data_IF_737836890687
#
_entry.id   IF_737836890687
#
_cell.length_a   1.000
_cell.length_b   1.000
_cell.length_c   1.000
_cell.angle_alpha   90.00
_cell.angle_beta   90.00
_cell.angle_gamma   90.00
#
_symmetry.space_group_name_H-M   'P 1'
#
loop_
_entity.id
_entity.type
_entity.pdbx_description
1 polymer ?
#
# COMPACT_ATOMS: atom_id res chain seq x y z
N UNK A 1 50.52 0.87 74.67
CA UNK A 1 49.12 0.88 73.88
C UNK A 1 49.30 1.80 73.31
N UNK A 2 48.91 1.07 71.82
CA UNK A 2 48.41 2.16 70.91
C UNK A 2 46.76 2.21 70.18
N UNK A 3 45.90 2.86 70.83
CA UNK A 3 44.89 3.01 70.04
C UNK A 3 44.88 3.15 68.52
N UNK A 4 43.76 1.97 67.90
CA UNK A 4 43.49 1.93 66.72
C UNK A 4 41.81 3.01 66.71
N UNK A 5 42.03 4.20 65.72
CA UNK A 5 41.09 4.41 65.00
C UNK A 5 40.16 4.16 64.04
N UNK A 6 39.26 3.19 63.80
CA UNK A 6 38.36 2.86 62.92
C UNK A 6 37.35 3.97 62.09
N UNK A 7 38.25 4.72 61.35
CA UNK A 7 37.34 5.68 60.19
C UNK A 7 36.22 4.97 59.28
N UNK A 8 34.26 5.11 59.63
CA UNK A 8 34.45 4.47 58.44
C UNK A 8 33.20 6.01 57.80
N UNK A 9 34.22 5.00 56.63
CA UNK A 9 33.32 5.27 55.16
C UNK A 9 31.94 5.18 55.23
N UNK A 10 31.19 6.20 54.91
CA UNK A 10 29.85 6.01 54.15
C UNK A 10 30.00 6.35 52.77
N UNK A 11 29.58 5.48 52.15
CA UNK A 11 29.50 5.64 50.45
C UNK A 11 27.84 5.86 50.04
N UNK A 12 27.95 6.67 50.03
CA UNK A 12 25.84 7.10 49.51
C UNK A 12 26.37 7.18 48.23
N UNK A 13 25.75 5.84 47.45
CA UNK A 13 25.04 5.75 46.06
C UNK A 13 24.15 6.37 45.59
N UNK A 14 23.99 7.60 44.80
CA UNK A 14 23.29 8.31 44.50
C UNK A 14 22.90 7.16 43.29
N UNK A 15 21.81 6.52 43.16
CA UNK A 15 20.84 6.14 42.13
C UNK A 15 20.43 6.98 41.16
N UNK A 16 21.23 7.75 39.95
CA UNK A 16 20.48 8.67 38.70
C UNK A 16 19.75 7.02 38.20
N UNK A 17 18.61 7.33 38.68
CA UNK A 17 17.69 6.98 37.46
C UNK A 17 17.58 7.44 35.89
N UNK A 18 18.31 6.96 35.15
CA UNK A 18 18.02 7.58 33.73
C UNK A 18 16.42 6.94 33.40
N UNK A 19 15.66 8.38 33.30
CA UNK A 19 14.69 8.00 33.07
C UNK A 19 14.71 7.90 30.77
N UNK A 20 14.27 7.10 30.24
CA UNK A 20 14.63 7.38 29.30
C UNK A 20 13.27 7.71 28.49
N UNK A 21 14.01 9.06 28.40
CA UNK A 21 12.70 9.58 27.63
C UNK A 21 12.65 9.17 25.91
N UNK A 22 11.68 8.32 26.16
CA UNK A 22 11.44 7.86 24.82
C UNK A 22 11.49 8.62 23.46
N UNK A 23 12.27 8.95 22.36
CA UNK A 23 12.25 10.27 21.09
C UNK A 23 11.00 9.32 20.47
N UNK A 24 10.28 10.16 20.58
CA UNK A 24 8.96 10.11 19.89
C UNK A 24 9.19 10.26 18.40
N UNK A 25 9.45 9.47 17.97
CA UNK A 25 9.55 9.98 16.32
C UNK A 25 8.51 10.24 15.42
N UNK A 26 9.13 11.46 14.82
CA UNK A 26 8.60 12.62 14.44
C UNK A 26 7.98 11.81 13.12
N UNK A 27 7.60 10.51 12.78
CA UNK A 27 6.71 9.48 12.27
C UNK A 27 4.70 9.94 12.73
N UNK A 28 4.62 10.28 14.33
CA UNK A 28 3.47 10.46 14.71
C UNK A 28 2.57 11.66 14.38
N UNK A 29 3.59 12.89 14.07
CA UNK A 29 2.35 14.10 13.33
C UNK A 29 1.56 13.80 12.20
N UNK A 30 1.82 12.95 11.31
CA UNK A 30 1.14 12.47 10.21
C UNK A 30 -0.56 11.64 10.57
N UNK A 31 -0.30 10.86 12.32
CA UNK A 31 -1.00 10.06 12.36
C UNK A 31 -1.99 10.46 13.65
N UNK A 32 -3.39 10.11 13.56
CA UNK A 32 -3.88 10.00 15.55
C UNK A 32 -4.24 8.81 15.21
N UNK A 33 -4.76 8.84 16.43
CA UNK A 33 -5.27 7.26 17.05
C UNK A 33 -6.59 7.88 17.90
N UNK A 34 -7.65 7.33 17.67
CA UNK A 34 -9.13 6.96 18.03
C UNK A 34 -9.84 5.53 17.95
N UNK A 35 -10.47 5.58 18.62
CA UNK A 35 -11.41 4.04 18.47
C UNK A 35 -12.61 4.71 16.95
N UNK A 36 -12.11 3.61 16.19
CA UNK A 36 -12.99 4.13 14.79
C UNK A 36 -14.30 2.98 14.75
N UNK A 37 -13.98 2.36 13.11
CA UNK A 37 -14.82 1.03 13.07
C UNK A 37 -14.28 -0.41 13.49
N UNK A 38 -14.83 -1.09 13.54
CA UNK A 38 -14.70 -2.58 13.84
C UNK A 38 -14.07 -2.91 13.20
N UNK A 39 -13.77 -2.47 11.92
CA UNK A 39 -12.81 -3.09 10.48
C UNK A 39 -11.71 -2.25 10.62
N UNK A 40 -11.48 -1.24 11.11
CA UNK A 40 -10.71 -0.21 10.98
C UNK A 40 -9.34 -0.50 12.24
N UNK A 41 -8.37 0.10 12.09
CA UNK A 41 -7.31 -0.41 13.19
C UNK A 41 -7.30 1.03 14.23
N UNK A 42 -7.99 1.89 14.21
CA UNK A 42 -8.16 2.96 14.97
C UNK A 42 -6.74 3.82 14.58
N UNK A 43 -6.22 3.96 13.57
CA UNK A 43 -5.21 4.24 13.11
C UNK A 43 -6.15 5.69 11.68
N UNK A 44 -5.43 6.98 11.99
CA UNK A 44 -6.10 7.69 11.07
C UNK A 44 -5.06 8.68 10.25
N UNK A 45 -5.60 8.74 8.95
CA UNK A 45 -4.75 9.82 8.44
C UNK A 45 -5.85 11.00 7.50
N UNK A 46 -5.26 11.68 7.81
CA UNK A 46 -5.86 13.19 6.97
C UNK A 46 -7.34 13.16 7.18
N UNK A 47 -7.66 12.91 8.27
CA UNK A 47 -9.69 12.48 8.39
C UNK A 47 -10.01 11.15 7.93
N UNK A 48 -9.58 10.25 7.48
CA UNK A 48 -10.04 8.80 7.13
C UNK A 48 -8.97 7.90 8.35
N UNK A 49 -10.00 6.84 8.79
CA UNK A 49 -9.73 5.97 9.52
C UNK A 49 -9.13 5.00 8.42
N UNK A 50 -7.74 4.56 8.56
CA UNK A 50 -7.10 2.85 7.94
C UNK A 50 -7.68 1.85 8.34
N UNK A 51 -8.14 1.19 7.45
CA UNK A 51 -8.63 -0.26 7.46
C UNK A 51 -7.71 -1.67 7.40
N UNK A 52 -8.49 -2.12 8.19
CA UNK A 52 -7.58 -3.86 8.77
C UNK A 52 -6.92 -4.06 6.91
N UNK A 53 -5.52 -4.91 6.51
CA UNK A 53 -5.04 -5.07 5.90
C UNK A 53 -5.92 -6.84 5.88
N UNK A 54 -6.55 -6.85 4.09
CA UNK A 54 -6.93 -7.93 4.39
C UNK A 54 -5.88 -9.51 4.41
N UNK A 55 -6.00 -10.38 5.16
CA UNK A 55 -5.12 -11.27 5.27
C UNK A 55 -5.27 -12.61 3.74
N UNK A 56 -3.97 -13.25 4.20
CA UNK A 56 -3.79 -14.19 2.54
C UNK A 56 -5.44 -15.11 2.65
N UNK A 57 -5.94 -15.66 3.99
CA UNK A 57 -7.17 -16.06 3.79
C UNK A 57 -8.22 -15.89 3.15
N UNK A 58 -7.94 -14.69 2.80
CA UNK A 58 -8.78 -13.95 1.96
C UNK A 58 -9.08 -13.89 0.22
N UNK A 59 -8.07 -14.87 0.16
CA UNK A 59 -6.97 -15.02 -1.31
C UNK A 59 -8.49 -15.42 -2.71
N UNK A 60 -9.21 -16.05 -1.83
CA UNK A 60 -10.60 -16.73 -2.19
C UNK A 60 -11.95 -15.63 -3.20
N UNK A 61 -11.40 -15.08 -2.15
CA UNK A 61 -12.25 -13.39 -2.59
C UNK A 61 -11.78 -12.41 -3.51
N UNK A 62 -10.19 -12.68 -4.39
CA UNK A 62 -9.22 -12.27 -5.24
C UNK A 62 -9.81 -12.69 -6.53
N UNK A 63 -9.93 -14.39 -6.07
CA UNK A 63 -10.42 -15.19 -7.78
C UNK A 63 -12.21 -15.28 -7.93
N UNK A 64 -13.26 -14.35 -7.20
CA UNK A 64 -14.04 -15.00 -7.33
C UNK A 64 -15.10 -14.42 -9.06
N UNK A 65 -16.27 -15.27 -9.01
CA UNK A 65 -16.38 -15.38 -10.51
C UNK A 65 -17.32 -14.09 -10.99
N UNK A 66 -17.72 -13.34 -10.39
CA UNK A 66 -18.32 -12.25 -10.25
C UNK A 66 -17.30 -10.84 -10.24
N UNK A 67 -16.41 -11.15 -10.32
CA UNK A 67 -15.15 -9.95 -10.10
C UNK A 67 -15.26 -8.84 -11.60
N UNK A 68 -15.80 -9.42 -12.49
CA UNK A 68 -15.59 -9.48 -13.89
C UNK A 68 -17.14 -8.21 -14.26
N UNK A 69 -18.11 -8.42 -13.38
CA UNK A 69 -19.01 -7.61 -13.44
C UNK A 69 -19.01 -7.05 -12.47
N UNK A 70 -18.29 -6.78 -10.83
CA UNK A 70 -18.14 -5.97 -9.91
C UNK A 70 -17.58 -5.11 -10.00
N UNK A 71 -16.17 -5.26 -10.84
CA UNK A 71 -14.93 -4.64 -11.06
C UNK A 71 -14.75 -4.16 -12.27
N UNK A 72 -15.44 -4.91 -13.33
CA UNK A 72 -15.22 -4.59 -14.83
C UNK A 72 -13.31 -4.45 -15.02
N UNK A 73 -12.32 -5.40 -14.54
CA UNK A 73 -11.03 -5.72 -14.56
C UNK A 73 -10.60 -5.43 -15.81
N UNK A 74 -11.72 -6.05 -17.04
CA UNK A 74 -11.08 -5.97 -18.51
C UNK A 74 -11.20 -4.40 -18.68
N UNK A 75 -12.34 -3.36 -18.55
CA UNK A 75 -12.07 -2.24 -18.67
C UNK A 75 -10.71 -1.45 -17.96
N UNK A 76 -10.37 -1.50 -16.49
CA UNK A 76 -9.72 -1.41 -16.05
C UNK A 76 -8.01 -1.67 -16.49
N UNK A 77 -8.09 -2.35 -17.22
CA UNK A 77 -6.62 -3.41 -17.78
C UNK A 77 -6.57 -2.00 -19.15
N UNK A 78 -7.83 -2.49 -20.24
CA UNK A 78 -7.91 -1.50 -21.20
C UNK A 78 -7.38 0.32 -20.90
N UNK A 79 -8.08 0.66 -19.83
CA UNK A 79 -7.59 2.10 -19.33
C UNK A 79 -6.65 2.29 -19.40
N UNK A 80 -5.41 1.47 -18.67
CA UNK A 80 -4.23 1.30 -18.56
C UNK A 80 -3.28 1.76 -19.70
N UNK A 81 -3.97 1.72 -20.82
CA UNK A 81 -3.17 1.35 -22.13
C UNK A 81 -1.54 0.83 -22.32
N UNK A 82 -1.49 -0.04 -21.59
CA UNK A 82 -0.58 -0.48 -21.15
C UNK A 82 0.15 -0.74 -22.77
N UNK A 83 1.69 -0.84 -22.69
CA UNK A 83 2.24 -0.39 -24.21
C UNK A 83 3.27 -2.39 -23.89
N UNK A 84 3.69 -2.85 -24.58
CA UNK A 84 4.80 -4.14 -24.80
C UNK A 84 6.01 -3.79 -24.30
N UNK A 85 6.55 -2.53 -23.93
CA UNK A 85 7.50 -2.53 -23.37
C UNK A 85 7.68 -1.82 -21.60
N UNK A 86 6.26 -1.89 -21.08
CA UNK A 86 6.13 -1.12 -19.98
C UNK A 86 6.52 -1.97 -19.29
N UNK A 87 7.15 -0.99 -18.07
CA UNK A 87 7.68 -1.78 -17.06
C UNK A 87 6.46 -1.41 -15.62
N UNK A 88 5.57 -2.42 -14.96
CA UNK A 88 4.49 -2.18 -14.28
C UNK A 88 4.70 -2.18 -13.28
N UNK A 89 4.36 -1.74 -12.13
CA UNK A 89 4.02 -2.28 -10.52
C UNK A 89 2.58 -2.31 -10.12
N UNK A 90 2.03 -3.64 -9.94
CA UNK A 90 0.78 -4.01 -8.72
C UNK A 90 1.43 -4.13 -7.73
N UNK A 91 0.83 -2.82 -6.69
CA UNK A 91 0.99 -3.06 -5.54
C UNK A 91 -0.36 -3.59 -4.68
N UNK A 92 -0.13 -4.58 -3.64
CA UNK A 92 -0.86 -5.10 -3.39
C UNK A 92 -1.71 -6.48 -3.96
N UNK A 93 -0.59 -6.72 -4.98
CA UNK A 93 -0.77 -7.59 -5.68
C UNK A 93 -1.50 -8.96 -5.48
N UNK A 94 -2.04 -9.10 -4.17
CA UNK A 94 -2.50 -10.49 -3.53
C UNK A 94 -2.15 -11.38 -4.86
N UNK A 95 -3.52 -12.14 -4.96
CA UNK A 95 -3.10 -13.67 -5.75
C UNK A 95 -2.61 -12.99 -6.97
N UNK A 96 -2.07 -12.21 -7.48
CA UNK A 96 -1.91 -11.95 -9.17
C UNK A 96 -2.72 -11.55 -10.08
N UNK A 97 -3.89 -11.57 -9.65
CA UNK A 97 -5.19 -11.09 -10.32
C UNK A 97 -4.81 -10.30 -11.88
N UNK A 98 -4.44 -8.53 -11.23
CA UNK A 98 -4.40 -8.12 -12.18
C UNK A 98 -3.11 -8.23 -12.99
N UNK A 99 -2.12 -8.47 -11.79
CA UNK A 99 -0.30 -8.45 -12.63
C UNK A 99 -0.47 -9.64 -13.48
N UNK A 100 -1.04 -10.96 -13.66
CA UNK A 100 -1.06 -11.80 -14.95
C UNK A 100 -2.02 -11.51 -15.85
N UNK A 101 -3.11 -10.63 -15.77
CA UNK A 101 -3.62 -10.15 -16.96
C UNK A 101 -2.98 -8.67 -17.40
N UNK A 102 -1.95 -7.99 -17.24
CA UNK A 102 -0.95 -7.26 -17.78
C UNK A 102 0.19 -7.56 -18.33
N UNK A 103 0.67 -8.50 -17.78
CA UNK A 103 1.85 -9.74 -18.21
C UNK A 103 1.70 -10.16 -19.58
N UNK A 104 0.58 -10.29 -19.91
CA UNK A 104 0.91 -10.38 -22.38
C UNK A 104 0.52 -9.12 -22.65
N UNK A 105 -0.10 -8.00 -22.00
CA UNK A 105 -0.01 -7.05 -22.77
C UNK A 105 1.75 -6.19 -22.76
N UNK A 106 2.40 -6.14 -21.75
CA UNK A 106 3.56 -5.98 -21.60
C UNK A 106 5.20 -6.95 -21.82
N UNK A 107 4.72 -7.57 -23.27
CA UNK A 107 5.36 -8.96 -23.33
C UNK A 107 6.65 -8.66 -23.25
N UNK A 108 7.32 -7.85 -23.70
CA UNK A 108 8.50 -7.01 -24.05
C UNK A 108 9.25 -6.27 -22.65
N UNK A 109 8.24 -5.85 -21.71
CA UNK A 109 8.52 -5.60 -20.52
C UNK A 109 8.49 -5.94 -19.49
N UNK A 110 7.79 -5.53 -18.04
CA UNK A 110 7.89 -6.47 -16.76
C UNK A 110 6.40 -6.54 -15.74
N UNK A 111 6.03 -7.19 -14.86
CA UNK A 111 5.05 -6.88 -14.33
C UNK A 111 6.18 -7.18 -12.97
N UNK A 112 5.98 -6.21 -11.74
CA UNK A 112 6.19 -6.22 -10.57
C UNK A 112 5.03 -6.75 -10.20
N UNK A 113 4.74 -8.26 -9.54
CA UNK A 113 4.17 -8.11 -8.35
C UNK A 113 4.23 -7.97 -6.66
N UNK A 114 4.11 -6.82 -6.29
CA UNK A 114 4.53 -6.21 -4.58
C UNK A 114 3.38 -6.74 -3.90
N UNK A 115 3.88 -7.44 -2.95
CA UNK A 115 2.46 -7.40 -1.46
C UNK A 115 3.61 -7.81 -0.18
N UNK A 116 3.14 -7.30 1.12
CA UNK A 116 3.40 -7.81 1.85
C UNK A 116 3.54 -9.29 2.93
N UNK A 117 2.25 -9.80 2.34
CA UNK A 117 2.37 -11.34 2.73
C UNK A 117 2.93 -12.34 1.80
N UNK A 118 4.21 -12.40 2.23
CA UNK A 118 4.75 -14.14 1.58
C UNK A 118 4.05 -14.99 1.14
N UNK A 119 3.10 -15.35 1.51
CA UNK A 119 2.13 -16.47 1.29
C UNK A 119 1.54 -16.35 0.33
N UNK A 120 0.55 -14.54 -0.20
CA UNK A 120 0.60 -13.84 -1.97
C UNK A 120 1.06 -14.00 -2.38
N UNK A 121 2.66 -13.71 -2.29
CA UNK A 121 3.84 -14.10 -3.38
C UNK A 121 4.16 -15.47 -3.52
N UNK A 122 4.04 -16.34 -3.10
CA UNK A 122 4.01 -17.69 -2.97
C UNK A 122 2.91 -18.18 -3.61
N UNK A 123 1.71 -18.18 -3.54
CA UNK A 123 0.88 -18.13 -4.53
C UNK A 123 0.90 -17.80 -6.22
N UNK A 124 1.53 -16.35 -6.55
CA UNK A 124 1.78 -16.04 -7.47
C UNK A 124 3.03 -16.97 -8.13
N UNK A 125 4.19 -17.38 -7.79
CA UNK A 125 4.92 -18.17 -8.23
C UNK A 125 4.40 -19.32 -8.32
N UNK A 126 3.55 -20.14 -7.63
CA UNK A 126 3.17 -21.21 -8.17
C UNK A 126 2.17 -21.09 -9.70
N UNK A 127 1.41 -19.77 -9.46
CA UNK A 127 0.70 -19.74 -10.63
C UNK A 127 1.34 -19.22 -12.07
N UNK A 128 2.66 -18.65 -11.68
CA UNK A 128 3.75 -18.53 -12.71
C UNK A 128 4.10 -19.71 -13.25
N UNK A 129 4.66 -21.01 -12.24
CA UNK A 129 5.20 -22.15 -12.70
C UNK A 129 4.14 -22.21 -13.42
N UNK A 130 2.99 -22.71 -13.28
CA UNK A 130 1.95 -23.51 -13.75
C UNK A 130 1.78 -23.15 -15.26
N UNK A 131 1.59 -21.59 -15.73
CA UNK A 131 1.10 -21.16 -16.86
C UNK A 131 2.23 -20.19 -17.16
N UNK A 132 3.31 -20.70 -17.15
CA UNK A 132 4.43 -20.18 -17.78
C UNK A 132 4.74 -19.15 -18.11
N UNK A 133 4.37 -18.26 -17.12
CA UNK A 133 4.59 -16.78 -17.65
C UNK A 133 5.80 -16.07 -17.03
N UNK A 134 6.73 -15.61 -17.56
CA UNK A 134 7.95 -15.50 -17.28
C UNK A 134 8.50 -13.75 -16.92
N UNK A 135 7.27 -13.15 -17.28
CA UNK A 135 7.27 -11.38 -17.10
C UNK A 135 6.84 -10.96 -16.23
N UNK A 136 6.55 -12.06 -14.94
CA UNK A 136 6.45 -11.02 -13.37
C UNK A 136 7.29 -11.68 -12.80
N UNK A 137 7.46 -10.64 -11.52
CA UNK A 137 8.45 -11.15 -10.52
C UNK A 137 7.81 -10.37 -9.50
N UNK A 138 8.18 -11.31 -8.46
CA UNK A 138 7.42 -10.85 -7.22
C UNK A 138 8.14 -10.29 -6.41
N UNK A 139 8.02 -9.20 -5.76
CA UNK A 139 8.70 -8.02 -4.45
C UNK A 139 7.42 -8.48 -3.10
N UNK A 140 8.72 -8.71 -2.29
CA UNK A 140 8.49 -8.98 -1.02
C UNK A 140 8.95 -7.16 -0.21
N UNK A 141 7.59 -6.85 -0.77
CA UNK A 141 7.60 -5.06 0.09
C UNK A 141 7.20 -5.29 1.49
N UNK A 142 7.18 -4.13 2.50
CA UNK A 142 6.69 -3.64 3.83
C UNK A 142 5.80 -2.47 3.66
N UNK A 143 5.12 -2.62 4.87
CA UNK A 143 3.88 -1.52 5.27
C UNK A 143 4.95 -0.26 4.94
N UNK A 144 6.25 0.20 4.48
CA UNK A 144 6.74 1.52 4.53
C UNK A 144 7.20 1.89 2.87
N UNK A 145 7.44 0.47 2.34
CA UNK A 145 8.42 0.38 0.99
C UNK A 145 7.37 -1.18 0.23
N UNK A 146 7.92 -0.16 -1.34
CA UNK A 146 7.94 -1.32 -2.26
C UNK A 146 9.08 -1.91 -2.82
N UNK A 147 10.16 -1.20 -2.50
CA UNK A 147 11.49 -2.03 -2.61
C UNK A 147 12.12 -1.72 -3.83
N UNK A 148 11.25 -1.16 -4.80
CA UNK A 148 11.64 -1.08 -6.62
C UNK A 148 12.59 0.58 -6.47
N UNK A 149 13.46 0.15 -7.49
CA UNK A 149 14.24 0.90 -7.70
C UNK A 149 14.05 2.33 -8.03
N UNK A 150 15.01 3.66 -7.92
CA UNK A 150 13.96 4.66 -8.26
C UNK A 150 14.23 4.73 -9.64
N UNK A 151 12.59 5.32 -10.39
CA UNK A 151 12.43 5.82 -11.67
C UNK A 151 11.98 4.35 -12.68
N UNK A 152 11.78 2.97 -11.94
CA UNK A 152 12.37 2.12 -12.69
C UNK A 152 10.68 1.74 -13.29
N UNK A 153 9.75 2.24 -12.78
CA UNK A 153 8.44 1.84 -13.59
C UNK A 153 7.73 2.96 -14.35
N UNK A 154 6.83 2.24 -15.50
CA UNK A 154 6.27 3.19 -16.16
C UNK A 154 4.78 3.73 -15.66
N UNK A 155 4.21 2.59 -15.03
CA UNK A 155 2.84 2.18 -14.58
C UNK A 155 2.38 1.83 -13.24
N UNK A 156 2.35 2.32 -12.38
CA UNK A 156 1.70 2.05 -10.94
C UNK A 156 0.68 1.95 -11.35
N UNK A 157 -0.72 0.66 -10.72
CA UNK A 157 -1.73 0.08 -10.29
C UNK A 157 -1.87 -0.41 -8.49
N UNK A 158 -2.92 0.11 -7.89
CA UNK A 158 -3.03 -0.07 -6.52
C UNK A 158 -4.53 -0.18 -6.82
N UNK A 159 -5.14 -1.56 -6.31
CA UNK A 159 -6.60 -1.79 -6.67
C UNK A 159 -7.03 -2.08 -5.18
N UNK A 160 -8.09 -1.39 -4.82
CA UNK A 160 -8.81 -1.42 -3.11
C UNK A 160 -7.35 -2.23 -2.07
N UNK A 161 -6.37 -1.60 -2.13
CA UNK A 161 -5.04 -1.87 -1.16
C UNK A 161 -4.72 -0.18 -0.11
N UNK A 162 -4.76 1.06 -0.65
CA UNK A 162 -4.38 1.88 -0.34
C UNK A 162 -5.23 2.24 0.69
N UNK A 163 -6.53 2.13 0.44
CA UNK A 163 -7.51 2.84 2.30
C UNK A 163 -6.41 1.87 3.65
N UNK A 164 -6.10 0.22 3.18
CA UNK A 164 -5.32 -0.32 4.27
C UNK A 164 -3.45 0.17 4.55
N UNK A 165 -3.15 0.77 3.65
CA UNK A 165 -2.18 1.26 3.90
C UNK A 165 -1.44 1.74 5.30
N UNK A 166 -1.15 0.98 6.67
CA UNK A 166 -0.75 1.23 7.41
C UNK A 166 0.35 2.51 8.02
N UNK A 167 0.44 3.00 6.65
CA UNK A 167 2.07 4.29 6.77
C UNK A 167 1.62 4.56 5.56
N UNK A 168 0.95 5.42 5.06
CA UNK A 168 0.35 6.06 3.56
C UNK A 168 1.34 6.96 3.58
N UNK A 169 1.98 7.80 3.99
CA UNK A 169 2.95 8.63 3.97
C UNK A 169 3.94 8.48 3.28
N UNK A 170 4.78 7.05 4.18
CA UNK A 170 5.76 6.32 3.52
C UNK A 170 5.84 5.75 2.41
N UNK A 171 4.28 5.05 2.56
CA UNK A 171 4.48 3.94 1.30
C UNK A 171 4.18 4.51 0.26
N UNK A 172 3.41 5.68 0.03
CA UNK A 172 2.97 6.70 -1.37
C UNK A 172 4.62 7.68 -2.00
N UNK A 173 5.62 7.71 -0.80
CA UNK A 173 6.76 8.36 -1.25
C UNK A 173 7.69 7.29 -1.36
N UNK A 174 7.58 6.36 -1.07
CA UNK A 174 8.22 5.07 -1.68
C UNK A 174 7.63 4.63 -3.31
N UNK A 175 6.42 4.78 -3.41
CA UNK A 175 5.63 4.33 -4.65
C UNK A 175 5.71 5.71 -6.08
N UNK A 176 6.00 6.79 -5.42
CA UNK A 176 6.50 7.85 -5.93
C UNK A 176 7.99 7.86 -6.43
N UNK A 177 8.98 7.55 -5.52
CA UNK A 177 10.25 7.18 -5.73
C UNK A 177 10.54 6.58 -7.19
N UNK A 178 9.74 5.42 -7.40
CA UNK A 178 9.63 4.00 -8.37
C UNK A 178 9.60 3.96 -9.65
N UNK A 179 8.19 5.36 -9.60
CA UNK A 179 7.27 5.73 -10.56
C UNK A 179 8.43 6.44 -11.62
N UNK A 180 8.50 6.67 -12.76
CA UNK A 180 9.24 6.94 -13.54
C UNK A 180 8.50 9.18 -13.78
N UNK A 181 9.83 9.61 -14.00
CA UNK A 181 8.89 11.02 -14.02
C UNK A 181 7.11 11.53 -15.11
N UNK A 182 7.66 10.57 -16.30
CA UNK A 182 6.42 10.58 -17.22
C UNK A 182 5.29 9.29 -16.93
N UNK A 183 5.72 8.62 -16.23
CA UNK A 183 5.05 7.43 -15.35
C UNK A 183 3.38 7.81 -14.78
N UNK A 184 2.46 6.94 -15.11
CA UNK A 184 0.99 7.25 -14.09
C UNK A 184 0.44 6.21 -13.20
N UNK A 185 -0.10 6.54 -11.95
CA UNK A 185 -0.39 5.90 -10.99
C UNK A 185 -1.57 6.10 -10.97
N UNK A 186 -2.22 4.65 -11.27
CA UNK A 186 -3.91 3.98 -11.79
C UNK A 186 -4.20 3.80 -9.63
N UNK A 187 -4.67 4.51 -9.41
CA UNK A 187 -5.47 4.15 -7.81
C UNK A 187 -7.15 4.24 -8.29
N UNK A 188 -7.12 2.64 -8.45
CA UNK A 188 -8.57 2.21 -8.38
C UNK A 188 -9.11 2.05 -6.45
N UNK A 189 -10.36 2.68 -6.49
CA UNK A 189 -10.93 2.43 -4.73
C UNK A 189 -12.45 2.21 -5.11
N UNK A 190 -12.82 1.47 -3.91
CA UNK A 190 -14.21 1.41 -3.93
C UNK A 190 -14.94 2.52 -4.09
N UNK A 191 -16.34 3.59 -4.67
CA UNK A 191 -16.76 4.37 -4.38
C UNK A 191 -17.13 4.57 -2.81
N UNK A 192 -16.66 5.29 -2.14
CA UNK A 192 -17.10 5.92 -0.80
C UNK A 192 -18.70 6.61 -0.94
N UNK A 193 -18.68 7.69 -1.71
CA UNK A 193 -19.90 8.28 -2.47
C UNK A 193 -21.40 7.12 -2.24
N UNK A 194 -21.11 6.48 -3.29
CA UNK A 194 -22.36 5.22 -3.37
C UNK A 194 -21.87 4.20 -2.30
N UNK A 195 -23.64 4.32 -1.69
CA UNK A 195 -23.96 3.64 -0.66
C UNK A 195 -24.12 1.69 -1.24
N UNK A 196 -24.87 2.12 -2.78
CA UNK A 196 -25.24 0.67 -2.84
C UNK A 196 -24.00 -0.42 -3.49
N UNK A 197 -22.41 0.37 -3.68
CA UNK A 197 -21.33 -0.30 -3.17
C UNK A 197 -21.45 -1.20 -2.24
N UNK A 198 -21.78 -2.57 -2.16
CA UNK A 198 -21.51 -3.81 -0.40
C UNK A 198 -20.62 -3.85 -0.08
N UNK A 199 -19.76 -3.12 0.43
CA UNK A 199 -18.31 -2.92 0.69
C UNK A 199 -18.41 -2.11 2.34
N UNK A 200 -17.59 -3.08 2.75
CA UNK A 200 -17.40 -2.12 4.56
C UNK A 200 -16.99 -0.74 4.25
N UNK A 201 -17.95 0.06 4.90
CA UNK A 201 -17.22 2.05 5.02
C UNK A 201 -15.87 2.29 4.77
N UNK A 202 -15.49 1.72 5.87
CA UNK A 202 -14.06 1.79 6.26
C UNK A 202 -12.91 1.49 4.66
N UNK A 203 -13.28 0.33 3.88
CA UNK A 203 -12.50 -0.01 2.96
C UNK A 203 -13.15 0.72 1.68
N UNK A 204 -13.85 1.58 1.82
CA UNK A 204 -14.04 2.58 0.87
C UNK A 204 -13.46 4.18 0.53
N UNK A 205 -13.39 4.51 -0.15
CA UNK A 205 -12.58 5.83 -0.46
C UNK A 205 -13.63 7.05 -1.28
N UNK A 206 -13.65 8.02 -0.83
CA UNK A 206 -14.41 9.25 -1.72
C UNK A 206 -12.88 9.97 -2.59
N UNK A 207 -13.72 9.89 -3.84
CA UNK A 207 -12.25 10.64 -4.84
C UNK A 207 -12.22 12.51 -4.47
N UNK A 208 -12.60 13.13 -3.34
CA UNK A 208 -12.29 14.08 -2.54
C UNK A 208 -11.10 13.08 -1.70
N UNK A 209 -10.99 12.41 -1.50
CA UNK A 209 -10.40 12.09 -0.10
C UNK A 209 -9.35 11.56 -0.66
N UNK A 210 -8.97 10.57 -1.29
CA UNK A 210 -8.21 10.63 -2.63
C UNK A 210 -7.55 11.02 -3.25
N UNK A 211 -8.00 11.87 -4.13
CA UNK A 211 -6.83 13.32 -4.32
C UNK A 211 -6.30 14.01 -2.86
N UNK A 212 -6.75 14.24 -2.22
CA UNK A 212 -6.57 14.98 -1.13
C UNK A 212 -5.16 14.94 -0.88
N UNK A 213 -5.35 12.92 -0.09
CA UNK A 213 -4.12 12.49 0.34
C UNK A 213 -3.17 12.28 -0.78
N UNK A 214 -3.30 12.23 -2.09
CA UNK A 214 -2.40 12.05 -3.30
C UNK A 214 -1.53 13.67 -4.27
N UNK A 215 -2.30 14.57 -3.31
CA UNK A 215 -1.75 15.98 -3.69
C UNK A 215 -0.85 16.03 -2.80
N UNK A 216 -1.30 16.15 -1.55
CA UNK A 216 0.01 16.12 0.09
C UNK A 216 0.94 14.98 0.07
N UNK A 217 0.75 13.91 -1.12
CA UNK A 217 2.33 13.40 -1.45
C UNK A 217 2.54 13.90 -2.75
N UNK A 218 2.70 14.66 -3.01
CA UNK A 218 3.00 15.41 -4.32
C UNK A 218 2.54 14.76 -5.90
N UNK A 219 1.60 13.98 -5.58
CA UNK A 219 0.94 13.76 -7.02
C UNK A 219 -0.01 14.64 -7.43
N UNK A 220 -0.74 14.60 -9.04
CA UNK A 220 -1.85 15.61 -9.42
C UNK A 220 -2.30 14.34 -9.95
N UNK A 221 -4.03 14.71 -9.77
CA UNK A 221 -5.20 13.85 -10.52
C UNK A 221 -5.33 14.81 -12.16
N UNK A 222 -4.50 13.64 -12.64
CA UNK A 222 -4.46 13.60 -14.08
C UNK A 222 -6.72 13.48 -14.74
N UNK A 223 -6.99 12.55 -14.50
CA UNK A 223 -8.40 12.41 -14.88
C UNK A 223 -9.07 10.90 -13.54
N UNK A 224 -10.43 10.96 -13.26
CA UNK A 224 -11.00 10.12 -13.17
C UNK A 224 -11.85 8.90 -14.33
N UNK A 225 -11.65 8.06 -14.48
CA UNK A 225 -12.72 7.43 -15.25
C UNK A 225 -13.64 6.76 -14.78
N UNK A 226 -14.51 7.03 -15.38
CA UNK A 226 -15.84 7.11 -14.71
C UNK A 226 -16.33 5.51 -15.45
N UNK A 227 -15.74 4.65 -15.59
CA UNK A 227 -16.31 3.33 -16.39
C UNK A 227 -16.54 2.10 -15.88
N UNK A 228 -15.87 1.99 -14.40
CA UNK A 228 -16.50 0.77 -13.65
C UNK A 228 -17.09 0.90 -13.23
N UNK A 229 -18.07 0.08 -12.53
CA UNK A 229 -19.11 -0.58 -12.11
C UNK A 229 -19.04 0.28 -10.80
N UNK A 230 -18.04 -0.18 -9.47
CA UNK A 230 -18.31 -0.03 -8.18
C UNK A 230 -16.76 0.93 -7.41
N UNK A 231 -16.05 1.01 -8.56
CA UNK A 231 -15.02 1.60 -7.95
C UNK A 231 -14.77 2.89 -8.89
N UNK A 232 -13.73 3.85 -8.20
CA UNK A 232 -13.14 5.19 -8.96
C UNK A 232 -11.80 4.58 -9.71
N UNK A 233 -11.84 5.05 -10.95
CA UNK A 233 -10.33 5.05 -11.65
C UNK A 233 -9.63 6.20 -12.08
N UNK A 234 -8.78 6.49 -11.12
CA UNK A 234 -8.13 7.76 -10.52
C UNK A 234 -6.69 7.65 -11.29
N UNK A 235 -6.57 8.37 -12.41
CA UNK A 235 -4.97 8.33 -13.10
C UNK A 235 -4.25 9.39 -12.60
N UNK A 236 -3.07 9.19 -11.49
CA UNK A 236 -2.48 10.07 -11.40
C UNK A 236 -0.86 10.21 -12.35
N UNK A 237 -0.13 11.85 -11.91
CA UNK A 237 1.25 11.61 -12.25
C UNK A 237 1.70 12.58 -11.49
N UNK A 238 3.03 12.49 -11.35
CA UNK A 238 3.84 13.06 -10.49
C UNK A 238 3.74 14.99 -10.90
N UNK A 239 3.85 15.94 -9.85
CA UNK A 239 3.93 17.17 -9.91
C UNK A 239 5.05 17.62 -9.70
#
# INVERSE_FOLDING_TARGET
MKKLTILLFLSTALLLSNECVGQKSNTDKNYSFKKGDNNGIGKWYMGREIAYVMGFEGINWLERSDREKEENVSNLIKNMNIKSYDTIADIGAGSGYHAFRMAPLAKKGLVYAVDIQSEMLMAIEKTKEFSKIKNVETILGSEKSVYLPKNSVDKILMVDVYHEFNFPVEMIASVKNALKPKGQLFLIEYRGEDSRVPIKKVHKMTEKQAVKEMEAAGFKLKENIYNLPWQHCMVFIKK
#
